data_IF_847950804203
#
_entry.id   IF_847950804203
#
_cell.length_a   1.000
_cell.length_b   1.000
_cell.length_c   1.000
_cell.angle_alpha   90.00
_cell.angle_beta   90.00
_cell.angle_gamma   90.00
#
_symmetry.space_group_name_H-M   'P 1'
#
loop_
_entity.id
_entity.type
_entity.pdbx_description
1 polymer ?
#
# COMPACT_ATOMS: atom_id res chain seq x y z
N UNK A 1 1.24 -8.96 -11.70
CA UNK A 1 -0.06 -9.87 -11.36
C UNK A 1 0.57 -10.92 -9.99
N UNK A 2 -0.62 -10.79 -9.04
CA UNK A 2 -0.10 -11.26 -7.81
C UNK A 2 -1.43 -12.24 -7.13
N UNK A 3 -0.90 -13.80 -7.95
CA UNK A 3 -2.25 -14.32 -7.17
C UNK A 3 -1.80 -14.83 -5.98
N UNK A 4 -3.22 -14.99 -5.31
CA UNK A 4 -3.12 -15.09 -3.92
C UNK A 4 -3.61 -16.70 -3.38
N UNK A 5 -3.74 -17.38 -2.46
CA UNK A 5 -3.79 -18.58 -2.66
C UNK A 5 -5.62 -19.02 -2.11
N UNK A 6 -5.87 -17.67 -1.90
CA UNK A 6 -7.69 -18.11 -1.27
C UNK A 6 -8.16 -17.19 -3.03
N UNK A 7 -7.42 -17.64 -4.01
CA UNK A 7 -8.43 -17.19 -5.40
C UNK A 7 -8.01 -15.93 -5.79
N UNK A 8 -7.94 -14.54 -4.76
CA UNK A 8 -7.86 -13.48 -5.12
C UNK A 8 -6.68 -13.33 -6.03
N UNK A 9 -6.81 -12.32 -7.18
CA UNK A 9 -6.06 -12.18 -8.15
C UNK A 9 -5.70 -10.34 -8.16
N UNK A 10 -4.73 -9.67 -7.96
CA UNK A 10 -4.26 -8.56 -8.03
C UNK A 10 -3.70 -8.57 -8.79
N UNK A 11 -3.98 -7.06 -9.62
CA UNK A 11 -2.80 -5.86 -10.47
C UNK A 11 -1.88 -5.21 -9.63
N UNK A 12 -0.89 -4.61 -10.28
CA UNK A 12 -0.44 -3.94 -9.59
C UNK A 12 0.22 -3.01 -10.99
N UNK A 13 -0.61 -2.19 -11.37
CA UNK A 13 -0.03 -0.95 -12.99
C UNK A 13 0.84 0.37 -12.08
N UNK A 14 2.25 0.15 -13.28
CA UNK A 14 2.83 1.27 -12.85
C UNK A 14 2.37 2.28 -14.38
N UNK A 15 2.03 3.30 -14.43
CA UNK A 15 1.81 4.52 -15.15
C UNK A 15 3.12 5.32 -15.74
N UNK A 16 3.68 5.08 -15.13
CA UNK A 16 4.58 6.42 -15.64
C UNK A 16 4.73 7.62 -16.64
N UNK A 17 4.71 8.41 -16.12
CA UNK A 17 4.39 9.66 -17.21
C UNK A 17 2.79 9.78 -17.89
N UNK A 18 1.87 8.74 -17.46
CA UNK A 18 0.61 9.03 -17.87
C UNK A 18 -0.42 8.97 -16.78
N UNK A 19 0.05 8.78 -15.44
CA UNK A 19 -1.33 9.34 -14.69
C UNK A 19 0.03 9.87 -13.61
N UNK A 20 -0.71 10.44 -12.83
CA UNK A 20 0.43 11.10 -11.54
C UNK A 20 -0.57 10.77 -10.17
N UNK A 21 -1.30 9.64 -10.05
CA UNK A 21 -2.45 9.84 -9.14
C UNK A 21 -2.22 8.04 -8.80
N UNK A 22 -2.05 7.95 -7.31
CA UNK A 22 -2.78 6.62 -6.93
C UNK A 22 -4.10 6.29 -6.75
N UNK A 23 -4.24 5.29 -6.82
CA UNK A 23 -6.11 4.74 -7.44
C UNK A 23 -5.67 3.52 -6.62
N UNK A 24 -6.88 2.68 -6.60
CA UNK A 24 -7.35 1.13 -6.04
C UNK A 24 -8.71 0.91 -6.87
N UNK A 25 -8.70 0.00 -7.19
CA UNK A 25 -9.94 -0.77 -7.86
C UNK A 25 -10.50 -2.11 -7.31
N UNK A 26 -11.51 -2.48 -7.06
CA UNK A 26 -11.72 -4.17 -6.62
C UNK A 26 -13.17 -4.48 -6.95
N UNK A 27 -13.30 -5.34 -6.84
CA UNK A 27 -14.28 -6.64 -7.03
C UNK A 27 -14.92 -7.30 -5.46
N UNK A 28 -15.86 -7.35 -5.78
CA UNK A 28 -16.39 -7.80 -4.20
C UNK A 28 -16.91 -9.01 -4.90
N UNK A 29 -16.88 -10.34 -4.28
CA UNK A 29 -17.59 -11.31 -4.74
C UNK A 29 -18.78 -11.48 -4.87
N UNK A 30 -19.87 -10.36 -4.52
CA UNK A 30 -21.50 -9.93 -5.69
C UNK A 30 -20.86 -9.40 -6.73
N UNK A 31 -19.57 -9.23 -6.96
CA UNK A 31 -19.92 -8.64 -8.51
C UNK A 31 -19.99 -7.12 -8.76
N UNK A 32 -20.29 -6.51 -7.53
CA UNK A 32 -20.04 -4.93 -7.03
C UNK A 32 -18.69 -4.48 -7.62
N UNK A 33 -18.44 -3.62 -7.95
CA UNK A 33 -16.99 -2.75 -8.36
C UNK A 33 -17.02 -1.37 -7.60
N UNK A 34 -15.65 -1.38 -6.60
CA UNK A 34 -15.72 -0.04 -5.83
C UNK A 34 -14.10 0.30 -6.61
N UNK A 35 -13.73 1.46 -6.61
CA UNK A 35 -12.36 2.29 -7.02
C UNK A 35 -12.59 3.77 -5.66
N UNK A 36 -11.46 3.98 -5.65
CA UNK A 36 -10.76 5.33 -4.73
C UNK A 36 -9.42 5.77 -5.63
N UNK A 37 -9.33 6.58 -5.55
CA UNK A 37 -8.01 7.45 -5.42
C UNK A 37 -7.40 7.94 -3.81
N UNK A 38 -6.24 7.55 -3.70
CA UNK A 38 -5.88 8.19 -2.07
C UNK A 38 -4.90 9.28 -2.44
N UNK A 39 -4.81 9.92 -1.97
CA UNK A 39 -4.04 11.21 -2.01
C UNK A 39 -2.56 11.05 -1.14
N UNK A 40 -1.38 11.04 -1.23
CA UNK A 40 -0.42 11.12 -0.87
C UNK A 40 0.80 11.72 0.04
N UNK A 41 0.27 13.01 -0.31
CA UNK A 41 0.22 14.16 0.28
C UNK A 41 1.88 14.16 0.55
N UNK A 42 2.67 14.21 -0.35
CA UNK A 42 3.82 14.32 -0.92
C UNK A 42 4.27 15.64 -1.09
N UNK A 43 3.57 16.86 -1.20
CA UNK A 43 4.17 17.81 -1.34
C UNK A 43 3.99 18.53 0.41
N UNK A 44 4.54 19.85 0.48
CA UNK A 44 4.82 20.47 1.74
C UNK A 44 3.06 20.35 2.04
N UNK A 45 3.09 20.24 3.03
CA UNK A 45 3.89 19.90 4.72
C UNK A 45 4.35 18.93 4.57
N UNK A 46 4.18 17.80 3.86
CA UNK A 46 4.99 16.41 3.32
C UNK A 46 4.29 15.39 4.46
N UNK A 47 2.51 15.87 4.50
CA UNK A 47 1.92 14.81 5.55
C UNK A 47 1.98 13.68 5.98
N UNK A 48 2.42 12.65 4.44
CA UNK A 48 2.75 11.05 3.98
C UNK A 48 3.21 10.73 5.91
N UNK A 49 4.53 11.38 5.70
CA UNK A 49 5.69 11.22 6.59
C UNK A 49 4.69 11.06 8.14
N UNK A 50 3.74 12.39 8.79
CA UNK A 50 3.43 12.54 9.71
C UNK A 50 2.61 10.84 10.08
N UNK A 51 1.85 10.54 9.70
CA UNK A 51 1.61 8.77 9.62
C UNK A 51 2.39 8.02 10.61
N UNK A 52 3.54 7.90 9.58
CA UNK A 52 4.61 7.41 9.46
C UNK A 52 5.05 7.38 11.24
N UNK A 53 5.93 9.15 11.61
CA UNK A 53 6.10 9.17 12.59
C UNK A 53 5.11 8.69 13.54
N UNK A 54 4.12 9.20 13.72
CA UNK A 54 2.97 8.69 14.92
C UNK A 54 3.07 7.30 14.97
N UNK A 55 3.01 6.46 14.30
CA UNK A 55 2.70 4.76 14.10
C UNK A 55 4.40 4.77 15.34
N UNK A 56 5.23 5.59 14.46
CA UNK A 56 6.79 5.16 15.33
C UNK A 56 7.21 5.67 16.88
N UNK A 57 6.26 6.97 16.82
CA UNK A 57 6.28 7.61 18.24
C UNK A 57 4.97 6.33 19.19
N UNK A 58 4.16 6.05 18.50
CA UNK A 58 2.92 4.57 19.62
C UNK A 58 3.96 3.79 20.23
N UNK A 59 5.19 3.28 19.05
CA UNK A 59 5.92 2.12 19.29
C UNK A 59 6.98 2.15 20.55
N UNK A 60 7.74 3.60 20.21
CA UNK A 60 8.35 4.06 21.86
C UNK A 60 7.49 4.19 23.21
N UNK A 61 5.89 5.00 22.69
CA UNK A 61 5.15 4.84 24.35
C UNK A 61 4.66 3.65 24.43
N UNK A 62 4.31 2.76 23.88
CA UNK A 62 3.67 1.20 24.06
C UNK A 62 4.46 0.45 24.36
N UNK A 63 5.57 0.16 23.60
CA UNK A 63 6.70 -0.66 23.56
C UNK A 63 6.02 -1.95 22.87
N UNK A 64 5.20 -1.79 21.69
CA UNK A 64 4.71 -2.78 20.90
C UNK A 64 4.71 -2.01 19.42
N UNK A 65 5.02 -2.69 18.34
CA UNK A 65 4.65 -2.23 17.17
C UNK A 65 3.31 -1.60 16.54
N UNK A 66 3.34 -0.74 15.98
CA UNK A 66 2.08 0.39 15.32
C UNK A 66 1.61 -0.64 14.27
N UNK A 67 1.99 -1.76 13.84
CA UNK A 67 1.52 -2.55 12.95
C UNK A 67 2.54 -4.24 12.96
N UNK A 68 2.05 -5.26 12.42
CA UNK A 68 3.31 -6.24 12.84
C UNK A 68 4.29 -6.25 11.39
N UNK A 69 5.45 -6.59 11.90
CA UNK A 69 6.53 -7.02 11.21
C UNK A 69 6.23 -7.78 9.76
N UNK A 70 5.21 -8.64 9.76
CA UNK A 70 4.49 -9.53 9.23
C UNK A 70 4.31 -8.93 7.68
N UNK A 71 3.51 -7.78 7.83
CA UNK A 71 3.02 -6.45 6.98
C UNK A 71 4.31 -6.13 6.24
N UNK A 72 5.40 -5.56 6.67
CA UNK A 72 6.56 -5.18 5.94
C UNK A 72 7.29 -6.37 5.48
N UNK A 73 7.32 -7.37 5.90
CA UNK A 73 7.84 -8.89 5.21
C UNK A 73 7.15 -8.72 4.06
N UNK A 74 5.81 -8.75 4.34
CA UNK A 74 4.81 -9.56 3.21
C UNK A 74 5.21 -8.70 2.01
N UNK A 75 4.95 -7.01 1.91
CA UNK A 75 5.08 -5.56 0.92
C UNK A 75 6.66 -6.02 0.84
N UNK A 76 7.57 -5.94 1.12
CA UNK A 76 8.94 -6.18 0.83
C UNK A 76 9.24 -7.49 -0.39
N UNK A 77 8.98 -8.51 0.21
CA UNK A 77 9.10 -9.68 -0.27
C UNK A 77 7.88 -9.62 -1.81
N UNK A 78 7.14 -9.55 -1.83
CA UNK A 78 6.17 -9.42 -2.68
C UNK A 78 6.73 -8.47 -3.92
N UNK A 79 7.27 -6.87 -3.39
CA UNK A 79 7.91 -6.14 -4.56
C UNK A 79 9.37 -6.90 -5.13
N UNK A 80 9.99 -7.45 -4.15
CA UNK A 80 10.93 -8.54 -4.32
C UNK A 80 10.84 -9.37 -5.61
N UNK A 81 10.13 -10.38 -5.50
CA UNK A 81 9.48 -10.94 -6.16
C UNK A 81 8.99 -10.62 -7.73
N UNK A 82 8.17 -9.42 -8.15
CA UNK A 82 7.25 -8.60 -8.80
C UNK A 82 8.81 -8.26 -9.40
N UNK A 83 10.11 -7.60 -9.02
CA UNK A 83 11.30 -7.59 -9.94
C UNK A 83 11.67 -8.12 -10.30
N UNK A 84 12.08 -9.78 -9.65
CA UNK A 84 12.74 -10.75 -9.81
C UNK A 84 11.87 -11.16 -11.49
N UNK A 85 10.68 -11.39 -11.40
CA UNK A 85 9.56 -11.61 -12.04
C UNK A 85 9.87 -10.81 -13.44
N UNK A 86 9.64 -9.31 -13.16
CA UNK A 86 10.31 -8.78 -14.36
C UNK A 86 11.24 -8.43 -14.95
N UNK A 87 12.39 -8.94 -14.23
CA UNK A 87 13.77 -9.35 -15.20
C UNK A 87 14.06 -10.32 -15.42
N UNK A 88 12.88 -11.64 -15.34
CA UNK A 88 13.19 -12.69 -15.87
C UNK A 88 11.88 -12.46 -17.52
N UNK A 89 11.06 -11.85 -17.72
CA UNK A 89 10.04 -11.75 -18.51
C UNK A 89 8.88 -12.00 -18.46
N UNK A 90 8.51 -11.53 -17.24
CA UNK A 90 7.59 -12.12 -16.43
C UNK A 90 7.22 -13.31 -16.27
N UNK A 91 7.85 -14.57 -15.59
CA UNK A 91 8.42 -15.81 -15.48
C UNK A 91 7.47 -15.52 -13.80
N UNK A 92 6.69 -16.60 -13.34
CA UNK A 92 5.98 -17.06 -12.67
C UNK A 92 6.84 -17.17 -11.47
N UNK A 93 7.31 -16.11 -10.34
CA UNK A 93 8.04 -16.47 -9.50
C UNK A 93 7.30 -17.17 -8.07
N UNK A 94 7.49 -18.05 -7.90
CA UNK A 94 6.64 -18.95 -6.40
C UNK A 94 7.36 -18.25 -4.96
N UNK A 95 6.55 -18.03 -4.42
CA UNK A 95 6.81 -17.31 -3.21
C UNK A 95 6.04 -17.88 -2.09
N UNK A 96 6.49 -19.56 -1.86
CA UNK A 96 6.09 -20.39 -0.34
C UNK A 96 6.14 -19.95 0.53
N UNK A 97 7.45 -19.00 0.83
CA UNK A 97 8.04 -18.22 2.40
C UNK A 97 7.00 -17.16 2.76
N UNK A 98 5.94 -17.07 1.77
CA UNK A 98 5.35 -15.63 2.05
C UNK A 98 4.01 -16.12 2.58
N UNK A 99 4.09 -17.67 3.32
CA UNK A 99 2.59 -17.69 4.05
C UNK A 99 2.43 -17.27 5.46
N UNK A 100 2.06 -16.14 5.31
CA UNK A 100 2.00 -15.14 6.17
C UNK A 100 0.64 -14.89 6.54
N UNK A 101 -0.41 -14.77 7.49
CA UNK A 101 -1.48 -14.21 7.83
C UNK A 101 -0.80 -13.08 9.01
N UNK A 102 -1.38 -11.51 8.38
CA UNK A 102 -2.08 -11.17 9.51
C UNK A 102 -3.03 -10.62 9.21
N UNK A 103 -3.62 -9.65 10.10
CA UNK A 103 -4.50 -8.40 10.52
C UNK A 103 -3.77 -7.30 11.18
N UNK A 104 -4.44 -6.14 10.53
CA UNK A 104 -4.23 -5.07 11.18
C UNK A 104 -5.38 -4.46 12.02
N UNK A 105 -5.72 -4.13 13.15
CA UNK A 105 -6.75 -3.31 13.54
C UNK A 105 -6.49 -1.50 13.36
N UNK A 106 -6.86 -0.96 12.31
CA UNK A 106 -6.34 0.39 12.14
C UNK A 106 -7.38 1.63 13.42
N UNK A 107 -6.88 1.57 14.20
CA UNK A 107 -7.75 2.46 15.50
C UNK A 107 -7.47 4.01 15.31
N UNK A 108 -6.68 4.33 14.01
CA UNK A 108 -6.60 5.47 13.94
C UNK A 108 -7.72 6.47 13.67
N UNK A 109 -7.92 7.96 13.84
CA UNK A 109 -8.79 8.63 13.64
C UNK A 109 -8.60 8.95 12.33
N UNK A 110 -9.60 9.08 11.74
CA UNK A 110 -9.74 9.77 9.81
C UNK A 110 -9.39 10.92 10.04
N UNK A 111 -7.29 10.84 9.17
CA UNK A 111 -6.91 11.66 8.88
C UNK A 111 -7.39 13.40 9.03
N UNK A 112 -7.20 14.53 9.08
CA UNK A 112 -7.51 16.04 8.65
C UNK A 112 -7.59 15.89 6.89
N UNK A 113 -8.83 16.20 6.97
CA UNK A 113 -8.67 16.72 5.45
C UNK A 113 -7.72 17.13 4.90
N UNK A 114 -7.57 16.90 3.78
CA UNK A 114 -6.30 17.11 2.94
C UNK A 114 -6.33 18.65 2.54
N UNK A 115 -5.27 19.27 3.05
CA UNK A 115 -5.27 21.09 2.92
C UNK A 115 -6.45 20.94 1.16
N UNK A 116 -6.53 22.90 0.94
CA UNK A 116 -7.44 22.62 -0.13
C UNK A 116 -7.08 23.08 -1.46
N UNK A 117 -6.94 22.02 -2.43
CA UNK A 117 -6.12 21.73 -3.44
C UNK A 117 -4.90 20.90 -3.54
N UNK A 118 -4.59 20.64 -4.94
CA UNK A 118 -3.22 19.72 -5.13
C UNK A 118 -2.17 20.32 -4.82
N UNK A 119 -1.10 20.39 -4.11
CA UNK A 119 0.04 21.59 -3.73
C UNK A 119 1.26 21.36 -5.22
N UNK A 120 0.86 20.42 -5.64
CA UNK A 120 1.47 20.48 -7.48
C UNK A 120 1.05 21.12 -8.27
N UNK A 121 -0.71 21.37 -8.04
CA UNK A 121 -0.92 22.78 -8.85
C UNK A 121 -0.92 23.80 -8.79
N UNK A 122 -0.12 24.15 -7.45
CA UNK A 122 0.21 25.75 -7.26
C UNK A 122 1.70 26.11 -7.96
N UNK A 123 2.06 25.33 -9.01
CA UNK A 123 3.37 25.95 -9.49
C UNK A 123 3.14 27.10 -10.94
#
# INVERSE_FOLDING_TARGET
TIDYRDGLRAHVLTLNYTVAEWAVAWRRADGGKRSTTFWTQEARPYMHFTYLVKGTEQMFHTGQPSWPADRTLMTSALLDALLISKSKNGTVIPTPYLNLRYSTKWNWKQPPPPPPGRPWNEQ
#
